data_IF_050453484087
#
_entry.id   IF_050453484087
#
_cell.length_a   1.000
_cell.length_b   1.000
_cell.length_c   1.000
_cell.angle_alpha   90.00
_cell.angle_beta   90.00
_cell.angle_gamma   90.00
#
_symmetry.space_group_name_H-M   'P 1'
#
loop_
_entity.id
_entity.type
_entity.pdbx_description
1 polymer ?
#
# COMPACT_ATOMS: atom_id res chain seq x y z
N UNK A 1 2.69 -8.74 -17.94
CA UNK A 1 3.68 -8.32 -16.28
C UNK A 1 3.31 -10.20 -15.66
N UNK A 2 3.94 -10.35 -15.41
CA UNK A 2 4.22 -12.13 -15.08
C UNK A 2 4.22 -11.74 -13.29
N UNK A 3 3.72 -12.62 -12.58
CA UNK A 3 3.69 -12.85 -10.98
C UNK A 3 3.92 -13.94 -10.88
N UNK A 4 4.08 -14.75 -12.01
CA UNK A 4 4.05 -16.36 -11.58
C UNK A 4 4.96 -16.82 -10.54
N UNK A 5 4.50 -17.88 -9.46
CA UNK A 5 5.08 -18.14 -8.34
C UNK A 5 5.76 -17.61 -7.95
N UNK A 6 5.20 -16.36 -7.69
CA UNK A 6 5.20 -15.25 -6.61
C UNK A 6 4.37 -14.91 -5.62
N UNK A 7 4.53 -15.17 -4.26
CA UNK A 7 3.91 -15.26 -3.09
C UNK A 7 3.97 -13.39 -2.45
N UNK A 8 3.08 -12.74 -2.36
CA UNK A 8 3.00 -11.43 -2.17
C UNK A 8 1.47 -10.92 -1.08
N UNK A 9 2.60 -10.42 -0.57
CA UNK A 9 1.39 -9.77 0.97
C UNK A 9 0.93 -8.52 0.39
N UNK A 10 -0.02 -8.60 0.86
CA UNK A 10 -1.12 -7.24 0.32
C UNK A 10 -1.67 -6.54 1.45
N UNK A 11 -1.56 -5.66 1.66
CA UNK A 11 -2.31 -5.12 3.85
C UNK A 11 -3.38 -4.26 2.53
N UNK A 12 -4.33 -3.72 4.03
CA UNK A 12 -5.82 -3.48 3.26
C UNK A 12 -6.58 -4.41 2.18
N UNK A 13 -5.90 -5.49 2.43
CA UNK A 13 -6.59 -6.75 1.06
C UNK A 13 -8.21 -6.35 1.11
N UNK A 14 -9.04 -6.42 1.89
CA UNK A 14 -10.54 -6.33 2.38
C UNK A 14 -10.70 -4.90 1.56
N UNK A 15 -10.24 -3.76 1.75
CA UNK A 15 -10.48 -2.16 1.08
C UNK A 15 -10.73 -2.70 -0.72
N UNK A 16 -11.63 -1.58 -1.02
CA UNK A 16 -11.56 -1.21 -2.62
C UNK A 16 -10.29 -1.52 -3.31
N UNK A 17 -9.73 -0.62 -3.10
CA UNK A 17 -8.16 -0.96 -3.75
C UNK A 17 -7.56 -2.45 -3.26
N UNK A 18 -7.69 -2.86 -2.39
CA UNK A 18 -7.59 -4.06 -1.98
C UNK A 18 -7.12 -5.45 -2.67
N UNK A 19 -8.94 -5.17 -2.81
CA UNK A 19 -9.90 -6.26 -3.92
C UNK A 19 -9.22 -6.29 -5.22
N UNK A 20 -9.09 -5.47 -5.86
CA UNK A 20 -8.29 -5.21 -7.01
C UNK A 20 -7.26 -5.27 -7.10
N UNK A 21 -6.37 -4.95 -6.67
CA UNK A 21 -4.87 -5.68 -6.65
C UNK A 21 -5.13 -7.25 -6.34
N UNK A 22 -5.63 -7.54 -5.12
CA UNK A 22 -5.84 -8.81 -5.16
C UNK A 22 -6.28 -9.72 -6.64
N UNK A 23 -7.08 -9.48 -6.94
CA UNK A 23 -7.82 -9.89 -8.56
C UNK A 23 -6.63 -9.82 -9.17
N UNK A 24 -6.09 -8.55 -9.32
CA UNK A 24 -5.23 -8.21 -10.80
C UNK A 24 -3.87 -9.38 -10.24
N UNK A 25 -3.16 -9.26 -9.24
CA UNK A 25 -2.03 -10.61 -8.76
C UNK A 25 -2.59 -11.95 -9.08
N UNK A 26 -4.11 -12.69 -8.75
CA UNK A 26 -3.79 -13.99 -9.23
C UNK A 26 -4.40 -14.21 -10.84
N UNK A 27 -4.48 -12.93 -11.44
CA UNK A 27 -5.08 -12.93 -12.83
C UNK A 27 -3.22 -12.89 -13.56
N UNK A 28 -2.27 -12.31 -12.87
CA UNK A 28 -0.85 -12.49 -13.14
C UNK A 28 -0.05 -13.92 -12.67
N UNK A 29 -0.66 -15.09 -12.34
CA UNK A 29 0.15 -16.01 -11.73
C UNK A 29 0.69 -15.69 -10.43
N UNK A 30 0.49 -14.49 -9.99
CA UNK A 30 0.93 -14.60 -8.14
C UNK A 30 -0.40 -15.50 -7.14
N UNK A 31 0.22 -15.69 -5.71
CA UNK A 31 -0.51 -16.22 -5.20
C UNK A 31 -0.30 -15.18 -4.01
N UNK A 32 -1.68 -14.08 -3.65
CA UNK A 32 -1.65 -12.91 -2.72
C UNK A 32 -2.11 -13.89 -1.24
N UNK A 33 -1.00 -13.43 -0.03
CA UNK A 33 -1.35 -12.78 1.21
C UNK A 33 -1.63 -11.78 1.97
N UNK A 34 -3.15 -12.54 1.73
CA UNK A 34 -4.13 -11.14 2.54
C UNK A 34 -4.42 -10.58 3.88
N UNK A 35 -3.83 -9.54 4.10
CA UNK A 35 -3.62 -8.92 5.46
C UNK A 35 -5.00 -7.78 5.52
N UNK A 36 -5.34 -7.58 6.41
CA UNK A 36 -6.50 -6.70 7.01
C UNK A 36 -6.93 -7.06 8.49
N UNK A 37 -7.52 -6.17 9.06
CA UNK A 37 -8.25 -6.04 10.55
C UNK A 37 -9.11 -7.18 10.56
N UNK A 38 -9.93 -7.43 9.37
CA UNK A 38 -11.29 -8.51 9.08
C UNK A 38 -11.42 -8.79 7.70
N UNK A 39 -12.03 -9.92 7.76
CA UNK A 39 -12.44 -10.32 6.09
C UNK A 39 -13.84 -11.00 6.14
N UNK A 40 -14.43 -9.85 5.34
CA UNK A 40 -15.93 -10.66 4.61
C UNK A 40 -16.05 -12.26 4.61
N UNK A 41 -16.83 -13.04 4.78
CA UNK A 41 -16.85 -14.33 4.98
C UNK A 41 -16.57 -14.96 3.96
N UNK A 42 -17.47 -13.94 2.51
CA UNK A 42 -17.12 -14.03 1.28
C UNK A 42 -15.66 -13.97 0.56
N UNK A 43 -15.04 -13.23 0.68
CA UNK A 43 -13.65 -12.90 0.51
C UNK A 43 -12.70 -13.97 -0.01
N UNK A 44 -12.25 -13.51 -1.19
CA UNK A 44 -11.30 -14.07 -1.32
C UNK A 44 -11.25 -15.93 -1.41
N UNK A 45 -12.18 -16.34 -1.53
CA UNK A 45 -12.38 -18.12 -0.59
C UNK A 45 -10.83 -18.71 -1.69
N UNK A 46 -10.48 -19.28 -0.83
CA UNK A 46 -9.45 -20.49 -1.25
C UNK A 46 -8.06 -19.45 -0.99
N UNK A 47 -8.05 -17.93 -0.51
CA UNK A 47 -6.60 -17.35 -0.44
C UNK A 47 -6.32 -17.07 1.00
N UNK A 48 -4.88 -17.31 0.97
CA UNK A 48 -4.00 -17.23 2.68
C UNK A 48 -4.66 -15.61 2.96
N UNK A 49 -5.33 -15.56 4.33
CA UNK A 49 -6.02 -14.49 5.11
C UNK A 49 -4.59 -14.60 6.46
N UNK A 50 -5.03 -13.22 6.24
CA UNK A 50 -4.00 -12.91 8.12
C UNK A 50 -4.94 -11.41 8.75
N UNK A 51 -6.14 -11.66 9.64
CA UNK A 51 -6.68 -11.01 10.16
C UNK A 51 -5.84 -10.35 11.67
N UNK A 52 -5.52 -8.91 11.44
CA UNK A 52 -5.17 -8.51 12.50
C UNK A 52 -4.50 -7.15 12.62
N UNK A 53 -4.67 -6.37 13.53
CA UNK A 53 -3.93 -5.09 13.77
C UNK A 53 -2.28 -4.95 13.22
N UNK A 54 -2.46 -4.11 12.18
CA UNK A 54 -1.20 -3.52 11.48
C UNK A 54 -0.38 -2.91 12.74
N UNK A 55 -0.86 -2.03 13.48
CA UNK A 55 -0.28 -1.42 14.10
C UNK A 55 0.48 -1.68 15.51
N UNK A 56 0.28 -2.97 15.92
CA UNK A 56 0.46 -3.79 16.75
C UNK A 56 2.13 -4.50 16.38
N UNK A 57 2.76 -4.04 16.11
CA UNK A 57 4.39 -4.16 15.69
C UNK A 57 4.28 -5.85 16.13
N UNK A 58 4.21 -6.59 17.18
CA UNK A 58 4.43 -7.37 17.80
C UNK A 58 3.68 -8.71 17.03
N UNK A 59 2.66 -8.73 16.73
CA UNK A 59 1.34 -8.97 16.08
C UNK A 59 2.07 -9.33 14.58
N UNK A 60 1.88 -8.13 14.18
CA UNK A 60 2.88 -8.06 12.92
C UNK A 60 3.53 -8.80 12.71
N UNK A 61 4.96 -9.09 13.35
CA UNK A 61 6.43 -9.77 13.64
C UNK A 61 5.66 -11.27 13.63
N UNK A 62 4.85 -11.84 14.44
CA UNK A 62 4.31 -13.36 14.78
C UNK A 62 3.57 -13.31 13.59
N UNK A 63 2.53 -13.21 12.89
CA UNK A 63 2.29 -13.36 11.75
C UNK A 63 2.54 -13.36 10.44
N UNK A 64 3.71 -12.28 10.34
CA UNK A 64 4.39 -12.36 9.02
C UNK A 64 5.62 -13.49 9.66
N UNK A 65 6.13 -13.84 10.45
CA UNK A 65 6.60 -14.67 10.90
C UNK A 65 5.93 -16.29 10.00
N UNK A 66 4.94 -16.40 10.20
CA UNK A 66 3.78 -17.78 9.33
C UNK A 66 3.55 -18.01 8.35
N UNK A 67 3.91 -16.55 7.64
CA UNK A 67 3.63 -16.66 6.20
C UNK A 67 4.73 -17.21 5.27
N UNK A 68 5.59 -17.74 5.93
CA UNK A 68 6.34 -18.94 5.39
C UNK A 68 7.36 -17.35 4.30
N UNK A 69 7.72 -17.98 2.86
CA UNK A 69 8.41 -17.18 1.76
C UNK A 69 7.58 -16.03 1.55
N UNK A 70 8.46 -14.86 1.19
CA UNK A 70 7.23 -13.33 0.58
C UNK A 70 8.33 -12.66 -0.48
N UNK A 71 7.66 -12.78 -1.73
CA UNK A 71 8.51 -12.16 -2.85
C UNK A 71 8.37 -10.44 -3.19
N UNK A 72 7.07 -10.87 -2.88
CA UNK A 72 6.58 -8.82 -2.50
C UNK A 72 5.52 -8.83 -1.26
N UNK A 73 5.51 -7.25 -1.51
CA UNK A 73 5.18 -6.58 -0.01
C UNK A 73 4.50 -5.27 -0.95
N UNK A 74 2.87 -5.55 -1.13
CA UNK A 74 2.20 -4.24 -1.57
C UNK A 74 1.73 -3.43 -0.07
N UNK A 75 1.49 -2.74 -0.10
CA UNK A 75 1.20 -1.46 1.38
C UNK A 75 0.29 -1.09 1.19
N UNK A 76 -0.65 -1.11 1.19
CA UNK A 76 -2.10 -0.81 0.93
C UNK A 76 -2.92 0.04 1.96
N UNK A 77 -3.02 -0.89 3.01
CA UNK A 77 -3.54 -0.23 4.11
C UNK A 77 -2.83 1.12 4.76
N UNK A 78 -3.90 2.03 4.93
CA UNK A 78 -3.98 2.99 4.79
C UNK A 78 -5.75 4.10 5.29
N UNK A 79 -5.49 5.16 5.67
CA UNK A 79 -6.56 6.11 5.83
C UNK A 79 -6.64 7.56 5.57
N UNK A 80 -7.52 8.03 5.67
CA UNK A 80 -7.93 9.63 5.35
C UNK A 80 -8.57 10.07 6.09
N UNK A 81 -7.92 11.30 6.06
CA UNK A 81 -9.01 12.22 7.05
C UNK A 81 -8.91 13.96 6.36
N UNK A 82 -9.89 14.44 6.83
CA UNK A 82 -9.67 15.93 5.97
C UNK A 82 -10.07 17.23 7.37
N UNK A 83 -9.03 18.22 7.72
CA UNK A 83 -9.79 19.42 8.47
C UNK A 83 -9.02 19.90 8.53
N UNK A 84 -9.06 21.45 9.25
CA UNK A 84 -8.06 22.51 9.13
C UNK A 84 -7.26 21.92 10.24
N UNK A 85 -5.82 22.81 9.42
CA UNK A 85 -4.73 22.16 10.35
C UNK A 85 -4.14 22.37 11.30
N UNK A 86 -5.13 23.15 11.58
CA UNK A 86 -4.54 24.13 13.16
C UNK A 86 -5.78 23.30 13.82
N UNK A 87 -6.78 22.74 13.61
CA UNK A 87 -8.00 22.57 14.47
C UNK A 87 -8.23 21.42 14.33
N UNK A 88 -7.13 20.22 14.05
CA UNK A 88 -7.50 18.29 13.78
C UNK A 88 -7.48 17.51 14.94
N UNK A 89 -6.61 18.93 16.28
CA UNK A 89 -6.20 18.05 17.50
C UNK A 89 -5.35 16.63 17.15
N UNK A 90 -4.82 16.54 18.08
CA UNK A 90 -3.58 15.94 18.45
C UNK A 90 -4.62 14.59 18.08
N UNK A 91 -5.39 14.03 18.46
CA UNK A 91 -5.94 12.07 18.12
C UNK A 91 -6.27 12.46 16.45
N UNK A 92 -6.40 13.36 16.12
CA UNK A 92 -6.05 13.66 14.29
C UNK A 92 -5.39 13.23 14.19
N UNK A 93 -4.29 13.83 14.35
CA UNK A 93 -2.93 13.65 14.26
C UNK A 93 -2.11 12.37 14.17
N UNK A 94 -2.64 11.94 15.37
CA UNK A 94 -2.06 10.47 15.79
C UNK A 94 -2.77 9.46 14.91
N UNK A 95 -4.42 9.42 14.92
CA UNK A 95 -4.73 8.57 14.12
C UNK A 95 -4.04 8.49 12.20
N UNK A 96 -3.57 9.64 11.84
CA UNK A 96 -2.92 9.50 10.33
C UNK A 96 -2.02 9.05 10.91
N UNK A 97 -1.38 9.12 11.29
CA UNK A 97 0.41 8.75 11.60
C UNK A 97 0.13 7.33 11.63
N UNK A 98 -0.65 7.08 12.39
CA UNK A 98 -0.74 5.51 13.18
C UNK A 98 -1.13 4.66 12.02
N UNK A 99 -2.26 4.71 11.06
CA UNK A 99 -3.21 4.62 10.24
C UNK A 99 -1.79 4.42 9.03
N UNK A 100 -1.25 5.08 8.49
CA UNK A 100 -0.23 5.74 7.19
C UNK A 100 0.90 5.21 7.11
N UNK A 101 1.31 5.55 8.69
CA UNK A 101 2.96 5.27 8.90
C UNK A 101 3.20 4.16 9.95
N UNK A 102 2.92 3.83 11.02
CA UNK A 102 2.52 2.87 11.50
C UNK A 102 2.62 1.51 11.18
N UNK A 103 1.13 1.51 10.07
CA UNK A 103 0.98 0.19 9.60
C UNK A 103 1.86 -0.18 8.50
N UNK A 104 2.73 0.69 7.80
CA UNK A 104 3.84 0.62 7.12
C UNK A 104 4.99 0.05 7.60
N UNK A 105 4.99 0.61 8.57
CA UNK A 105 6.58 0.65 9.37
C UNK A 105 6.51 -0.92 9.43
N UNK A 106 5.72 -1.28 10.90
CA UNK A 106 5.58 -2.92 11.22
C UNK A 106 5.85 -3.59 9.81
N UNK A 107 5.12 -4.02 8.99
CA UNK A 107 4.92 -4.28 7.50
C UNK A 107 6.35 -4.52 7.12
N UNK A 108 7.27 -3.03 7.05
CA UNK A 108 8.53 -3.24 6.66
C UNK A 108 9.62 -3.62 7.50
N UNK A 109 9.80 -3.76 8.63
CA UNK A 109 10.46 -4.05 9.85
C UNK A 109 10.26 -6.11 10.11
N UNK A 110 8.80 -6.42 9.76
CA UNK A 110 8.56 -7.62 9.91
C UNK A 110 9.49 -8.79 8.38
N UNK A 111 8.97 -7.81 7.73
CA UNK A 111 9.67 -8.65 6.07
C UNK A 111 10.38 -8.07 5.37
N UNK A 112 11.03 -6.82 5.61
CA UNK A 112 12.74 -6.60 4.68
C UNK A 112 13.71 -7.87 5.41
N UNK A 113 13.85 -8.42 6.63
CA UNK A 113 14.71 -9.45 6.86
C UNK A 113 14.25 -10.63 6.12
N UNK A 114 13.34 -10.75 5.63
CA UNK A 114 13.09 -12.19 5.47
C UNK A 114 13.52 -11.84 3.88
N UNK A 115 13.47 -10.78 2.75
CA UNK A 115 13.67 -10.50 2.16
C UNK A 115 15.35 -10.39 1.79
N UNK A 116 16.06 -10.07 2.91
CA UNK A 116 17.63 -9.94 2.90
C UNK A 116 17.73 -11.23 3.21
N UNK A 117 17.06 -11.86 3.73
CA UNK A 117 17.95 -13.59 4.10
C UNK A 117 17.36 -14.53 2.59
N UNK A 118 16.69 -13.75 1.66
CA UNK A 118 16.17 -14.38 0.43
C UNK A 118 17.50 -13.89 -0.94
N UNK A 119 18.00 -12.85 -0.45
CA UNK A 119 18.50 -12.27 -1.88
C UNK A 119 17.86 -11.13 -2.64
N UNK A 120 16.66 -11.16 -2.41
CA UNK A 120 15.63 -10.45 -3.45
C UNK A 120 14.37 -10.18 -2.90
N UNK A 121 13.66 -9.21 -3.62
CA UNK A 121 12.14 -8.89 -3.09
C UNK A 121 11.52 -7.53 -3.90
N UNK A 122 10.46 -7.49 -3.67
CA UNK A 122 9.61 -6.03 -4.05
C UNK A 122 8.77 -5.46 -2.81
N UNK A 123 9.28 -4.36 -2.87
CA UNK A 123 8.14 -3.39 -2.36
C UNK A 123 7.09 -2.72 -2.68
N UNK A 124 6.02 -2.28 -2.93
CA UNK A 124 5.15 -0.97 -3.33
C UNK A 124 4.33 -0.09 -2.86
N UNK A 125 4.54 0.73 -2.33
CA UNK A 125 4.09 1.12 -1.07
C UNK A 125 3.15 2.55 -2.02
N UNK A 126 2.36 2.74 -0.86
CA UNK A 126 0.63 3.77 -1.65
C UNK A 126 0.58 5.35 -1.16
N UNK A 127 1.44 6.12 -1.45
CA UNK A 127 1.49 7.35 -1.00
C UNK A 127 0.49 8.26 -1.37
N UNK A 128 0.43 9.61 -1.76
CA UNK A 128 -0.43 10.58 -2.60
C UNK A 128 -0.35 11.58 -3.18
N UNK A 129 -0.50 11.91 -4.38
CA UNK A 129 -0.42 12.55 -4.77
C UNK A 129 -0.48 14.61 -4.33
N UNK A 130 -1.91 14.05 -3.72
CA UNK A 130 -1.84 15.29 -2.37
C UNK A 130 -1.31 15.77 -1.49
N UNK A 131 -0.12 14.88 -1.44
CA UNK A 131 0.77 14.70 -0.43
C UNK A 131 2.54 15.28 -1.40
N UNK A 132 2.47 15.42 -1.92
CA UNK A 132 3.70 16.03 -3.21
C UNK A 132 3.92 17.80 -2.61
N UNK A 133 2.54 18.35 -2.65
CA UNK A 133 2.44 19.61 -1.80
C UNK A 133 1.35 19.78 -0.76
N UNK A 134 1.55 20.82 -0.24
CA UNK A 134 0.71 20.69 0.95
C UNK A 134 -0.94 21.59 0.31
N UNK A 135 -1.79 20.72 1.02
CA UNK A 135 -2.83 21.45 0.44
C UNK A 135 -3.91 21.93 1.43
N UNK A 136 -4.82 22.83 1.20
CA UNK A 136 -5.72 23.17 2.56
C UNK A 136 -6.20 21.94 3.47
N UNK A 137 -6.35 22.00 4.56
CA UNK A 137 -7.40 20.85 5.14
C UNK A 137 -6.42 19.76 5.12
N UNK A 138 -5.60 19.29 4.36
CA UNK A 138 -5.08 17.81 4.57
C UNK A 138 -3.39 17.68 5.12
N UNK A 139 -3.37 19.05 6.23
CA UNK A 139 -2.35 18.94 7.07
C UNK A 139 -1.70 17.31 7.19
N UNK A 140 -2.52 16.71 8.43
CA UNK A 140 -2.22 15.86 9.15
C UNK A 140 -1.96 14.25 7.98
N UNK A 141 -2.98 14.60 7.19
CA UNK A 141 -3.12 13.20 5.90
C UNK A 141 -1.74 13.68 5.01
N UNK A 142 -2.00 14.78 4.65
CA UNK A 142 -0.64 14.94 3.49
C UNK A 142 1.11 14.77 4.10
N UNK A 143 1.11 15.34 5.49
CA UNK A 143 2.29 15.13 6.08
C UNK A 143 2.80 13.51 6.45
N UNK A 144 1.53 13.02 7.22
CA UNK A 144 1.87 11.01 7.19
C UNK A 144 1.97 10.40 6.02
N UNK A 145 1.07 10.86 4.46
CA UNK A 145 1.43 10.28 3.34
C UNK A 145 2.60 11.12 2.65
N UNK A 146 3.28 11.96 2.95
CA UNK A 146 4.70 12.53 2.91
C UNK A 146 5.73 11.67 3.54
N UNK A 147 5.73 11.23 4.55
CA UNK A 147 6.66 9.93 4.89
C UNK A 147 6.49 8.78 4.04
N UNK A 148 5.43 7.94 4.27
CA UNK A 148 5.57 7.19 2.99
C UNK A 148 6.25 7.06 2.13
N UNK A 149 6.14 8.27 1.29
CA UNK A 149 6.88 8.85 0.41
C UNK A 149 9.06 8.87 0.82
N UNK A 150 8.77 9.32 1.22
CA UNK A 150 10.22 9.45 1.84
C UNK A 150 11.33 8.01 2.32
N UNK A 151 10.41 7.56 3.19
CA UNK A 151 10.62 6.30 3.63
C UNK A 151 10.50 5.25 2.00
N UNK A 152 9.86 5.48 1.33
CA UNK A 152 10.07 5.04 0.41
C UNK A 152 11.24 4.92 -0.41
N UNK A 153 11.78 6.18 -0.75
CA UNK A 153 12.94 6.66 -1.33
C UNK A 153 14.52 5.97 0.14
N UNK A 154 14.47 6.29 1.08
CA UNK A 154 15.30 6.10 1.97
C UNK A 154 15.40 4.09 1.99
N UNK A 155 14.50 3.53 2.39
CA UNK A 155 14.23 1.99 1.80
C UNK A 155 15.28 1.52 0.70
N UNK A 156 15.02 2.31 -0.56
CA UNK A 156 15.20 1.86 -1.79
C UNK A 156 16.83 2.30 -1.91
N UNK A 157 17.19 3.53 -1.51
CA UNK A 157 19.06 3.73 -1.29
C UNK A 157 19.07 2.58 -0.49
N UNK A 158 18.48 1.90 0.57
CA UNK A 158 19.33 1.08 1.77
C UNK A 158 19.51 -0.15 0.96
N UNK A 159 18.30 -0.83 -0.09
CA UNK A 159 17.99 -2.07 -0.27
C UNK A 159 18.48 -2.44 -1.79
N UNK A 160 18.55 -1.65 -2.39
CA UNK A 160 18.58 -1.98 -3.86
C UNK A 160 19.84 -2.42 -4.08
N UNK A 161 20.93 -2.43 -3.76
CA UNK A 161 22.22 -3.57 -3.65
C UNK A 161 22.03 -4.60 -3.44
N UNK A 162 20.97 -4.78 -2.62
CA UNK A 162 21.00 -6.45 -1.48
C UNK A 162 19.37 -6.97 -2.45
N UNK A 163 19.59 -6.56 -3.78
CA UNK A 163 18.51 -6.98 -4.76
C UNK A 163 17.03 -6.82 -4.20
N UNK A 164 16.39 -5.86 -3.10
CA UNK A 164 15.12 -5.93 -3.08
C UNK A 164 14.76 -4.04 -4.01
N UNK A 165 13.38 -4.00 -4.73
CA UNK A 165 13.21 -3.06 -4.79
C UNK A 165 12.54 -2.61 -4.61
N UNK A 166 12.20 -1.11 -4.31
CA UNK A 166 11.45 -0.46 -3.39
C UNK A 166 10.94 1.07 -3.91
N UNK A 167 9.76 1.04 -4.22
CA UNK A 167 8.83 2.02 -5.34
C UNK A 167 7.41 2.17 -4.93
N UNK A 168 6.90 3.35 -5.08
CA UNK A 168 5.17 3.79 -4.45
C UNK A 168 4.89 4.30 -5.54
N UNK A 169 3.40 4.39 -6.04
CA UNK A 169 2.71 5.18 -6.35
C UNK A 169 1.77 6.10 -5.72
N UNK A 170 1.58 7.75 -6.37
CA UNK A 170 0.90 8.34 -5.63
C UNK A 170 -0.35 8.31 -7.13
N UNK A 171 -0.96 8.14 -6.38
CA UNK A 171 -2.85 7.91 -6.84
C UNK A 171 -3.45 9.53 -6.62
N UNK A 172 -3.64 10.15 -7.40
CA UNK A 172 -5.06 10.97 -7.06
C UNK A 172 -6.56 10.30 -6.35
N UNK A 173 -7.69 10.98 -6.42
CA UNK A 173 -8.63 9.99 -6.43
C UNK A 173 -9.04 8.57 -6.69
N UNK A 174 -9.30 7.69 -5.80
CA UNK A 174 -9.61 6.34 -6.44
C UNK A 174 -10.97 6.05 -6.01
N UNK A 175 -11.13 5.52 -6.92
CA UNK A 175 -12.69 5.37 -7.52
C UNK A 175 -12.93 3.99 -6.70
N UNK A 176 -13.66 4.17 -5.52
CA UNK A 176 -13.87 3.63 -3.82
C UNK A 176 -15.55 4.06 -3.47
N UNK A 177 -16.39 3.32 -3.36
CA UNK A 177 -17.21 3.53 -2.84
C UNK A 177 -17.29 4.15 -1.48
N UNK A 178 -16.06 4.12 -0.63
CA UNK A 178 -15.95 4.96 0.53
C UNK A 178 -15.82 6.90 -0.23
N UNK A 179 -14.91 7.37 -1.54
CA UNK A 179 -14.72 8.14 -1.94
C UNK A 179 -16.00 8.30 -2.37
N UNK A 180 -17.11 7.73 -2.94
CA UNK A 180 -18.28 8.23 -3.63
C UNK A 180 -19.27 8.63 -3.00
N UNK A 181 -18.85 8.06 -1.74
CA UNK A 181 -20.10 8.55 -0.54
C UNK A 181 -19.60 9.88 0.23
N UNK A 182 -18.39 10.16 0.36
CA UNK A 182 -17.75 11.29 0.89
C UNK A 182 -17.58 12.59 -0.07
N UNK A 183 -18.46 12.34 -1.47
CA UNK A 183 -17.43 13.37 -3.02
C UNK A 183 -18.97 12.83 -3.52
N UNK A 184 -20.25 13.39 -2.77
CA UNK A 184 -21.43 13.09 -4.08
C UNK A 184 -21.54 13.11 -5.31
N UNK A 185 -21.26 15.02 -5.45
CA UNK A 185 -21.14 15.88 -6.53
C UNK A 185 -19.68 15.83 -6.93
N UNK A 186 -19.19 14.84 -7.03
CA UNK A 186 -17.88 15.01 -7.76
C UNK A 186 -17.92 13.88 -9.25
N UNK A 187 -17.28 13.99 -10.18
CA UNK A 187 -17.57 12.42 -11.80
C UNK A 187 -16.50 11.81 -11.47
N UNK A 188 -16.95 10.78 -10.79
CA UNK A 188 -15.90 9.65 -10.78
C UNK A 188 -15.28 8.83 -12.12
N UNK A 189 -15.63 9.37 -13.19
CA UNK A 189 -15.31 9.00 -14.42
C UNK A 189 -13.87 9.68 -14.60
N UNK A 190 -13.57 10.35 -13.76
CA UNK A 190 -12.39 11.69 -13.61
C UNK A 190 -11.38 10.88 -13.00
N UNK A 191 -11.72 10.20 -12.09
CA UNK A 191 -10.89 9.32 -11.06
C UNK A 191 -10.34 8.10 -11.69
N UNK A 192 -9.49 7.97 -10.41
CA UNK A 192 -8.40 6.44 -10.86
C UNK A 192 -9.09 5.26 -10.36
N UNK A 193 -9.68 4.40 -11.69
CA UNK A 193 -10.16 3.04 -11.54
C UNK A 193 -9.18 1.94 -10.47
N UNK A 194 -9.88 1.73 -9.79
CA UNK A 194 -8.90 0.80 -8.73
C UNK A 194 -7.98 -0.53 -10.05
N UNK A 195 -8.74 -0.66 -10.67
CA UNK A 195 -8.11 -2.08 -11.64
C UNK A 195 -7.23 -1.27 -12.30
N UNK A 196 -6.75 -0.11 -12.70
CA UNK A 196 -6.23 0.77 -13.67
C UNK A 196 -4.84 0.80 -12.28
N UNK A 197 -5.32 1.34 -11.50
CA UNK A 197 -4.21 1.28 -10.04
C UNK A 197 -3.12 -0.05 -9.98
N UNK A 198 -4.41 -1.20 -9.74
CA UNK A 198 -3.79 -2.03 -9.65
C UNK A 198 -2.70 -2.96 -10.50
N UNK A 199 -2.93 -2.45 -12.00
CA UNK A 199 -2.32 -2.86 -13.09
C UNK A 199 -0.60 -1.91 -12.68
N UNK A 200 -0.91 -0.75 -12.07
CA UNK A 200 0.32 0.16 -11.85
C UNK A 200 1.16 -1.15 -10.64
N UNK A 201 0.71 -1.04 -9.99
CA UNK A 201 1.22 -1.53 -8.64
C UNK A 201 1.65 -2.94 -8.92
N UNK A 202 1.08 -4.05 -9.73
CA UNK A 202 1.88 -5.46 -10.32
C UNK A 202 2.75 -4.97 -11.38
N UNK A 203 2.93 -3.72 -12.10
CA UNK A 203 3.97 -3.97 -12.51
C UNK A 203 5.48 -3.63 -11.77
N UNK A 204 4.86 -2.77 -10.72
CA UNK A 204 6.22 -2.42 -10.05
C UNK A 204 6.57 -3.21 -8.74
N UNK A 205 5.84 -4.31 -8.88
CA UNK A 205 6.25 -6.08 -8.27
C UNK A 205 6.56 -6.79 -9.41
N UNK A 206 6.90 -6.66 -10.46
CA UNK A 206 6.95 -7.24 -11.10
C UNK A 206 8.73 -7.15 -11.68
N UNK A 207 9.21 -8.23 -12.43
CA UNK A 207 10.47 -8.17 -12.90
C UNK A 207 10.26 -7.03 -14.11
N UNK A 208 9.57 -6.81 -14.60
CA UNK A 208 9.83 -5.74 -16.00
C UNK A 208 10.12 -4.28 -15.11
N UNK A 209 9.79 -4.28 -13.75
CA UNK A 209 10.15 -2.76 -13.13
C UNK A 209 11.64 -2.56 -12.43
N UNK A 210 12.66 -4.09 -12.79
CA UNK A 210 13.62 -4.16 -12.00
C UNK A 210 14.31 -3.01 -11.88
N UNK A 211 14.84 -1.87 -12.68
CA UNK A 211 15.68 -1.19 -13.05
C UNK A 211 14.61 -0.20 -12.49
N UNK A 212 13.30 0.10 -11.44
CA UNK A 212 12.77 1.56 -11.57
C UNK A 212 13.28 1.19 -9.78
N UNK A 213 13.90 2.26 -9.60
CA UNK A 213 14.16 2.19 -7.91
C UNK A 213 14.18 3.71 -7.36
N UNK A 214 13.32 3.02 -6.35
CA UNK A 214 12.62 4.67 -5.21
C UNK A 214 11.62 5.66 -6.21
N UNK A 215 11.02 4.87 -7.09
CA UNK A 215 10.40 5.91 -7.39
C UNK A 215 8.91 6.20 -7.51
N UNK A 216 8.60 7.36 -6.94
CA UNK A 216 7.28 7.90 -6.88
C UNK A 216 6.38 8.35 -8.12
N UNK A 217 5.90 7.16 -8.50
CA UNK A 217 5.16 7.26 -9.65
C UNK A 217 3.92 7.73 -9.66
N UNK A 218 3.52 9.22 -10.20
CA UNK A 218 1.68 9.89 -9.98
C UNK A 218 0.91 8.79 -11.08
N UNK A 219 0.01 8.59 -10.58
CA UNK A 219 -1.30 7.59 -11.32
C UNK A 219 -2.55 8.62 -11.18
N UNK A 220 -2.97 9.60 -11.89
CA UNK A 220 -3.91 10.30 -11.70
C UNK A 220 -5.55 10.48 -12.35
N UNK A 221 -5.19 9.39 -12.87
CA UNK A 221 -6.44 9.71 -14.10
C UNK A 221 -7.08 10.51 -14.57
N UNK A 222 -7.85 11.42 -14.57
CA UNK A 222 -8.47 12.78 -15.55
C UNK A 222 -8.49 14.14 -14.04
N UNK A 223 -7.84 13.20 -13.26
CA UNK A 223 -8.28 14.36 -12.08
C UNK A 223 -6.64 15.10 -11.29
#
# INVERSE_FOLDING_TARGET
>A
MDLSGKRIVITGAAGGLGRAVTAAVIAQGGTPLLVDLAFPADFAPGEEKFAFDLTDTAATAREVARMGHIDGLMNLAGGFHMGPSHDIGDDGWDAMFRINVQTLRSMVAAVVPKMLAQGRGTIVNVGALGAVQGQAQLGAYGASKSVVMRLTESLSAELRERGINVNAVLPSIIDTPANRKDMPDADPAKWVAPADLARVICFLASDAARAIHGALVPVRGLS
#
